data_IF_416086377697
#
_entry.id   IF_416086377697
#
_cell.length_a   1.000
_cell.length_b   1.000
_cell.length_c   1.000
_cell.angle_alpha   90.00
_cell.angle_beta   90.00
_cell.angle_gamma   90.00
#
_symmetry.space_group_name_H-M   'P 1'
#
loop_
_entity.id
_entity.type
_entity.pdbx_description
1 polymer ?
#
# COMPACT_ATOMS: atom_id res chain seq x y z
N UNK A 1 12.17 -8.01 -6.93
CA UNK A 1 11.74 -6.93 -5.60
C UNK A 1 11.83 -5.73 -6.25
N UNK A 2 11.05 -4.83 -5.46
CA UNK A 2 11.41 -3.53 -5.71
C UNK A 2 12.03 -2.33 -4.65
N UNK A 3 12.68 -1.73 -4.58
CA UNK A 3 13.09 -0.91 -3.32
C UNK A 3 13.38 0.11 -3.53
N UNK A 4 12.83 0.95 -2.83
CA UNK A 4 12.66 2.24 -2.74
C UNK A 4 12.57 3.23 -1.33
N UNK A 5 13.19 4.19 -1.60
CA UNK A 5 13.86 5.29 -0.70
C UNK A 5 12.48 5.60 -0.28
N UNK A 6 12.41 5.19 1.52
CA UNK A 6 11.10 5.75 2.63
C UNK A 6 11.39 6.84 3.35
N UNK A 7 12.56 7.58 2.87
CA UNK A 7 12.64 8.44 3.61
C UNK A 7 13.85 8.54 4.49
N UNK A 8 14.35 7.54 4.59
CA UNK A 8 15.96 6.97 5.35
C UNK A 8 17.19 7.79 4.60
N UNK A 9 17.11 8.26 3.31
CA UNK A 9 18.15 9.17 2.84
C UNK A 9 17.51 10.56 2.46
N UNK A 10 16.44 10.96 3.06
CA UNK A 10 15.77 12.28 3.05
C UNK A 10 14.21 12.35 2.09
N UNK A 11 14.08 13.33 2.06
CA UNK A 11 12.46 13.72 1.31
C UNK A 11 12.15 13.14 0.69
N UNK A 12 11.39 11.87 0.47
CA UNK A 12 10.79 11.32 -0.77
C UNK A 12 10.45 11.88 -1.91
N UNK A 13 10.43 11.60 -3.33
CA UNK A 13 10.22 12.48 -4.70
C UNK A 13 9.16 11.52 -5.21
N UNK A 14 8.33 12.32 -5.76
CA UNK A 14 7.34 11.47 -6.58
C UNK A 14 7.98 10.86 -7.25
N UNK A 15 8.60 11.18 -8.32
CA UNK A 15 9.23 10.59 -9.41
C UNK A 15 10.51 9.09 -8.86
N UNK A 16 10.15 8.55 -9.41
CA UNK A 16 11.30 7.36 -8.86
C UNK A 16 10.90 6.84 -6.96
N UNK A 17 10.17 7.33 -6.15
CA UNK A 17 10.33 7.07 -4.91
C UNK A 17 8.61 6.74 -4.60
N UNK A 18 7.66 7.23 -4.95
CA UNK A 18 6.55 6.95 -5.42
C UNK A 18 5.85 6.42 -6.15
N UNK A 19 6.39 7.08 -7.62
CA UNK A 19 6.13 6.40 -8.86
C UNK A 19 7.19 5.29 -8.91
N UNK A 20 6.73 4.30 -9.86
CA UNK A 20 7.54 3.56 -10.21
C UNK A 20 8.68 4.31 -11.57
N UNK A 21 10.31 3.84 -11.59
CA UNK A 21 10.93 4.23 -12.61
C UNK A 21 10.91 3.60 -13.86
N UNK A 22 10.84 4.52 -14.92
CA UNK A 22 11.10 4.01 -16.58
C UNK A 22 11.50 1.98 -16.21
N UNK A 23 12.64 1.98 -15.56
CA UNK A 23 13.61 0.79 -16.02
C UNK A 23 12.51 0.29 -15.09
N UNK A 24 12.00 0.14 -13.68
CA UNK A 24 11.11 -0.90 -13.67
C UNK A 24 9.56 -1.12 -14.01
N UNK A 25 9.09 -0.26 -14.84
CA UNK A 25 7.92 -0.22 -15.45
C UNK A 25 8.30 -0.89 -16.89
N UNK A 26 9.22 -0.73 -17.21
CA UNK A 26 10.05 -1.70 -18.34
C UNK A 26 10.06 -3.14 -18.28
N UNK A 27 10.57 -3.19 -16.98
CA UNK A 27 10.89 -4.86 -16.49
C UNK A 27 9.68 -5.40 -16.30
N UNK A 28 8.78 -4.89 -15.65
CA UNK A 28 7.33 -5.36 -15.16
C UNK A 28 6.65 -5.72 -16.67
N UNK A 29 6.78 -4.71 -17.41
CA UNK A 29 6.23 -5.19 -18.99
C UNK A 29 6.99 -6.40 -19.91
N UNK A 30 8.49 -5.93 -19.52
CA UNK A 30 8.65 -6.93 -20.41
C UNK A 30 8.95 -8.64 -19.41
N UNK A 31 9.00 -8.69 -18.40
CA UNK A 31 8.88 -10.02 -17.30
C UNK A 31 7.77 -10.58 -17.53
N UNK A 32 6.12 -9.72 -17.56
CA UNK A 32 4.74 -10.26 -17.41
C UNK A 32 4.18 -10.38 -18.95
N UNK A 33 4.81 -9.91 -20.38
CA UNK A 33 4.60 -10.48 -21.19
C UNK A 33 5.27 -11.54 -21.70
N UNK A 34 6.39 -11.97 -21.84
CA UNK A 34 7.46 -13.34 -22.05
C UNK A 34 7.04 -14.22 -20.97
N UNK A 35 6.17 -14.05 -20.18
CA UNK A 35 5.93 -15.52 -18.84
C UNK A 35 4.08 -15.60 -18.91
N UNK A 36 3.44 -14.51 -19.25
CA UNK A 36 2.34 -14.96 -19.53
C UNK A 36 1.84 -15.41 -21.02
N UNK A 37 2.58 -14.78 -21.90
CA UNK A 37 2.29 -15.48 -23.20
C UNK A 37 2.89 -17.47 -23.22
N UNK A 38 3.45 -18.00 -21.97
CA UNK A 38 3.88 -19.29 -21.89
C UNK A 38 2.66 -19.66 -20.32
N UNK A 39 1.88 -18.94 -20.43
CA UNK A 39 0.87 -19.53 -19.17
C UNK A 39 1.05 -19.28 -17.77
N UNK A 40 2.28 -18.64 -17.53
CA UNK A 40 3.20 -18.45 -16.59
C UNK A 40 2.71 -16.94 -15.49
N UNK A 41 3.00 -17.32 -14.12
CA UNK A 41 2.37 -16.32 -13.49
C UNK A 41 3.72 -15.26 -12.98
N UNK A 42 2.91 -13.99 -12.88
CA UNK A 42 4.33 -13.32 -12.35
C UNK A 42 3.61 -12.51 -10.96
N UNK A 43 4.40 -12.41 -9.99
CA UNK A 43 4.16 -12.13 -8.87
C UNK A 43 5.52 -11.09 -8.28
N UNK A 44 4.97 -9.64 -8.36
CA UNK A 44 6.04 -8.64 -7.54
C UNK A 44 5.74 -8.93 -6.12
N UNK A 45 7.00 -8.58 -5.62
CA UNK A 45 7.64 -8.31 -4.23
C UNK A 45 8.02 -7.22 -4.00
N UNK A 46 7.30 -6.50 -3.02
CA UNK A 46 7.95 -5.15 -2.40
C UNK A 46 8.26 -5.34 -1.36
N UNK A 47 9.57 -4.97 -1.71
CA UNK A 47 10.28 -4.10 -0.53
C UNK A 47 10.51 -2.65 -0.44
N UNK A 48 9.50 -2.02 0.69
CA UNK A 48 8.80 -0.82 0.55
C UNK A 48 8.96 -0.50 1.91
N UNK A 49 9.10 0.59 2.43
CA UNK A 49 8.80 1.30 3.82
C UNK A 49 8.13 2.22 3.99
N UNK A 50 7.10 2.76 3.12
CA UNK A 50 6.05 3.32 2.39
C UNK A 50 5.32 3.30 0.88
N UNK A 51 4.30 3.88 1.06
CA UNK A 51 3.19 4.00 -0.28
C UNK A 51 3.82 4.01 -1.19
N UNK A 52 3.42 3.47 -2.22
CA UNK A 52 3.60 3.65 -3.54
C UNK A 52 2.47 3.46 -4.61
N UNK A 53 2.55 4.63 -5.78
CA UNK A 53 1.79 4.19 -6.86
C UNK A 53 1.90 2.55 -7.45
N UNK A 54 0.61 2.06 -7.49
CA UNK A 54 0.19 0.45 -8.12
C UNK A 54 -0.50 0.58 -8.74
N UNK A 55 -1.67 1.86 -9.35
CA UNK A 55 -2.31 1.87 -9.99
C UNK A 55 -2.21 1.25 -11.86
N UNK A 56 -0.95 2.08 -11.92
CA UNK A 56 -0.46 1.56 -13.25
C UNK A 56 -0.06 0.07 -13.72
N UNK A 57 0.35 -0.22 -12.78
CA UNK A 57 0.62 -1.68 -12.93
C UNK A 57 0.52 -2.65 -12.57
N UNK A 58 -0.57 -2.72 -11.82
CA UNK A 58 -1.05 -3.79 -10.88
C UNK A 58 -2.14 -4.74 -11.71
N UNK A 59 -2.57 -4.73 -12.61
CA UNK A 59 -3.09 -5.54 -13.64
C UNK A 59 -2.46 -5.84 -14.80
N UNK A 60 -0.67 -5.34 -14.60
CA UNK A 60 0.32 -6.46 -15.46
C UNK A 60 0.56 -7.65 -14.86
N UNK A 61 0.53 -7.74 -13.36
CA UNK A 61 0.84 -8.95 -13.05
C UNK A 61 -0.30 -9.63 -12.12
N UNK A 62 0.23 -10.86 -11.37
CA UNK A 62 -1.17 -12.01 -11.21
C UNK A 62 -1.07 -11.62 -9.47
N UNK A 63 -0.12 -11.18 -8.69
CA UNK A 63 -0.02 -11.35 -7.69
C UNK A 63 1.21 -9.76 -7.16
N UNK A 64 0.93 -9.38 -5.93
CA UNK A 64 1.56 -8.49 -5.34
C UNK A 64 1.92 -9.12 -3.99
N UNK A 65 3.05 -9.13 -2.92
CA UNK A 65 3.10 -9.84 -2.28
C UNK A 65 3.97 -8.56 -1.39
N UNK A 66 3.38 -7.47 -0.59
CA UNK A 66 4.00 -6.52 0.29
C UNK A 66 4.65 -6.94 1.42
N UNK A 67 6.06 -6.62 1.55
CA UNK A 67 7.13 -7.62 2.52
C UNK A 67 6.97 -6.38 3.32
N UNK A 68 7.09 -4.87 3.21
CA UNK A 68 7.48 -3.71 3.62
C UNK A 68 8.98 -4.11 4.35
N UNK A 69 9.53 -3.57 5.11
CA UNK A 69 10.71 -3.77 5.56
C UNK A 69 10.80 -4.63 6.16
N UNK A 70 11.09 -5.85 5.91
CA UNK A 70 10.92 -7.43 7.17
C UNK A 70 11.90 -7.52 8.35
N UNK A 71 13.07 -6.76 7.84
CA UNK A 71 14.31 -7.15 8.57
C UNK A 71 15.43 -8.07 8.11
N UNK A 72 16.08 -9.17 9.67
CA UNK A 72 17.31 -9.83 8.87
C UNK A 72 16.07 -11.63 8.60
N UNK A 73 15.51 -11.63 9.11
CA UNK A 73 14.82 -12.99 8.59
C UNK A 73 13.73 -12.79 7.43
N UNK A 74 13.63 -11.45 6.78
CA UNK A 74 12.48 -11.38 5.71
C UNK A 74 13.27 -12.05 4.66
N UNK A 75 14.20 -12.48 3.90
CA UNK A 75 14.06 -13.62 2.99
C UNK A 75 12.98 -14.81 2.94
N UNK A 76 13.50 -15.24 4.30
CA UNK A 76 13.02 -16.45 5.02
C UNK A 76 11.24 -16.57 5.02
N UNK A 77 11.13 -15.26 5.77
CA UNK A 77 9.71 -15.37 5.62
C UNK A 77 8.50 -14.87 4.62
N UNK A 78 9.44 -13.94 3.83
CA UNK A 78 8.98 -13.80 2.33
C UNK A 78 8.84 -15.37 1.63
N UNK A 79 9.54 -16.26 1.97
CA UNK A 79 9.60 -17.51 0.78
C UNK A 79 8.84 -18.62 1.41
N UNK A 80 8.37 -18.31 2.79
CA UNK A 80 7.48 -19.18 3.52
C UNK A 80 6.47 -18.66 3.17
N UNK A 81 5.66 -17.69 3.27
CA UNK A 81 4.87 -17.25 2.93
C UNK A 81 4.46 -17.64 1.06
N UNK A 82 5.93 -17.00 0.28
CA UNK A 82 5.23 -17.49 -1.33
C UNK A 82 5.29 -18.89 -1.52
N UNK A 83 5.92 -19.32 -0.75
CA UNK A 83 5.91 -20.96 -0.79
C UNK A 83 4.25 -21.96 -0.50
N UNK A 84 3.60 -21.12 0.66
CA UNK A 84 2.40 -21.49 1.24
C UNK A 84 2.65 -22.05 2.64
N UNK A 85 3.90 -22.44 2.66
CA UNK A 85 3.97 -22.52 4.80
C UNK A 85 2.94 -21.85 5.52
N UNK A 86 2.92 -20.57 5.07
CA UNK A 86 2.56 -19.49 5.91
C UNK A 86 1.73 -18.97 5.08
N UNK A 87 0.44 -18.79 5.60
CA UNK A 87 -0.76 -17.75 5.06
C UNK A 87 -0.45 -16.75 5.29
N UNK A 88 -0.83 -15.85 4.47
CA UNK A 88 -1.10 -14.31 4.73
C UNK A 88 -1.89 -13.89 5.67
N UNK A 89 -1.22 -13.16 6.36
CA UNK A 89 -2.80 -12.59 7.55
C UNK A 89 -2.79 -11.09 7.22
N UNK A 90 -1.88 -10.30 6.76
CA UNK A 90 -1.28 -8.87 7.44
C UNK A 90 -2.53 -8.28 6.81
N UNK A 91 -3.11 -6.99 7.07
CA UNK A 91 -3.86 -5.97 6.33
C UNK A 91 -3.05 -4.62 6.01
N UNK A 92 -3.28 -4.03 5.07
CA UNK A 92 -3.02 -2.58 5.23
C UNK A 92 -2.93 -1.80 5.73
N UNK A 93 -2.42 -1.01 6.66
CA UNK A 93 -2.39 -0.19 7.80
C UNK A 93 -2.54 1.33 7.33
N UNK A 94 -1.88 1.61 5.84
CA UNK A 94 -2.26 2.49 4.90
C UNK A 94 -3.33 2.53 3.94
N UNK A 95 -3.47 3.02 3.63
CA UNK A 95 -4.32 3.61 2.05
C UNK A 95 -3.16 3.79 0.77
N UNK A 96 -3.64 3.27 -0.22
CA UNK A 96 -2.90 3.29 -1.20
C UNK A 96 -3.29 4.37 -2.53
N UNK A 97 -3.44 5.50 -2.61
CA UNK A 97 -3.96 6.15 -3.67
C UNK A 97 -3.70 5.47 -5.47
N UNK A 98 -4.59 6.41 -5.86
CA UNK A 98 -4.29 5.72 -7.12
C UNK A 98 -3.01 6.54 -7.97
N UNK A 99 -3.06 7.98 -7.28
CA UNK A 99 -1.57 8.81 -7.84
C UNK A 99 -1.33 9.91 -6.32
N UNK A 100 -0.48 10.61 -6.44
CA UNK A 100 0.12 11.45 -5.58
C UNK A 100 -0.92 12.32 -5.02
N UNK A 101 -1.58 13.22 -6.44
CA UNK A 101 -2.44 14.26 -6.09
C UNK A 101 -3.88 13.65 -5.57
N UNK A 102 -3.89 12.49 -5.33
CA UNK A 102 -5.24 12.12 -4.54
C UNK A 102 -4.76 11.95 -3.15
N UNK A 103 -3.88 12.01 -2.33
CA UNK A 103 -3.41 12.46 -0.99
C UNK A 103 -4.13 14.20 -0.77
N UNK A 104 -4.43 13.90 0.80
CA UNK A 104 -4.89 15.55 1.46
C UNK A 104 -4.11 16.12 1.30
N UNK A 105 -2.91 15.96 1.57
CA UNK A 105 -1.44 16.55 1.69
C UNK A 105 -0.87 17.46 0.69
N UNK A 106 -1.18 16.60 -0.96
CA UNK A 106 -0.04 16.83 -1.50
C UNK A 106 0.04 18.36 -1.91
N UNK A 107 -0.89 18.93 -2.21
CA UNK A 107 -0.72 20.19 -2.72
C UNK A 107 -0.36 21.25 -1.51
N UNK A 108 -0.06 20.94 -0.40
CA UNK A 108 0.71 21.79 0.90
C UNK A 108 2.31 20.66 1.47
N UNK A 109 2.57 19.82 0.64
CA UNK A 109 3.51 18.81 1.13
C UNK A 109 4.97 19.92 0.74
N UNK A 110 5.56 19.73 1.59
CA UNK A 110 7.32 20.60 1.70
C UNK A 110 6.65 21.67 2.62
N UNK A 111 5.74 22.13 2.35
CA UNK A 111 5.24 23.76 2.63
C UNK A 111 5.33 25.29 2.29
N UNK A 112 5.64 26.18 2.79
CA UNK A 112 5.65 27.51 2.04
C UNK A 112 6.34 28.23 2.59
N UNK A 113 7.71 28.85 1.30
CA UNK A 113 7.73 28.18 -0.17
C UNK A 113 8.12 26.81 -0.03
N UNK A 114 7.76 26.43 -1.44
CA UNK A 114 8.24 24.84 -1.58
C UNK A 114 9.61 24.96 -1.62
N UNK A 115 10.05 25.90 -1.87
CA UNK A 115 11.72 25.75 -2.31
C UNK A 115 12.60 25.73 -1.25
N UNK A 116 11.94 26.19 -0.38
CA UNK A 116 12.83 26.67 1.11
C UNK A 116 11.61 26.60 2.06
N UNK A 117 11.09 25.80 2.55
CA UNK A 117 10.08 25.65 3.31
C UNK A 117 10.00 26.15 4.94
N UNK A 118 9.48 27.61 5.12
CA UNK A 118 9.58 27.88 6.47
C UNK A 118 8.12 27.43 7.63
N UNK A 119 6.94 27.43 6.50
CA UNK A 119 5.82 26.64 7.28
C UNK A 119 4.99 25.88 6.54
N UNK A 120 4.65 24.85 7.33
CA UNK A 120 3.69 23.73 7.00
C UNK A 120 1.97 23.86 7.36
N UNK A 121 1.48 23.83 6.93
CA UNK A 121 0.41 23.86 7.46
C UNK A 121 -0.76 22.64 7.22
N UNK A 122 -1.23 22.17 7.69
CA UNK A 122 -1.72 20.55 7.83
C UNK A 122 -3.09 20.89 7.68
N UNK A 123 -4.06 21.19 6.55
CA UNK A 123 -5.09 21.81 6.27
C UNK A 123 -5.72 20.53 6.34
N UNK A 124 -5.64 19.52 6.16
CA UNK A 124 -6.34 18.20 6.03
C UNK A 124 -6.97 17.81 7.65
N UNK A 125 -6.50 18.71 8.23
CA UNK A 125 -7.26 18.04 9.85
C UNK A 125 -7.66 16.73 10.75
N UNK A 126 -8.07 16.40 10.38
CA UNK A 126 -8.55 14.87 10.96
C UNK A 126 -8.60 13.85 9.81
N UNK A 127 -8.90 14.34 8.22
CA UNK A 127 -9.28 13.48 7.21
C UNK A 127 -8.05 12.96 6.48
N UNK A 128 -7.20 12.34 7.80
CA UNK A 128 -5.62 11.72 7.17
C UNK A 128 -6.24 10.64 6.71
N UNK A 129 -5.46 9.61 5.80
CA UNK A 129 -5.93 8.00 5.10
C UNK A 129 -6.93 8.21 5.21
N UNK A 130 -7.70 6.20 4.94
CA UNK A 130 -8.50 6.08 4.69
C UNK A 130 -9.90 7.52 5.74
N UNK A 131 -9.77 8.07 6.60
CA UNK A 131 -11.00 8.87 6.56
C UNK A 131 -10.99 9.98 5.73
N UNK A 132 -9.91 10.12 5.30
CA UNK A 132 -10.31 11.28 4.01
C UNK A 132 -10.60 10.64 2.49
N UNK A 133 -10.10 9.69 2.18
CA UNK A 133 -10.84 8.58 1.04
C UNK A 133 -12.58 8.12 1.23
N UNK A 134 -12.47 7.96 2.54
CA UNK A 134 -14.11 7.34 2.34
C UNK A 134 -15.15 8.72 2.86
N UNK A 135 -14.64 9.64 3.45
CA UNK A 135 -15.46 10.37 3.69
C UNK A 135 -15.83 11.41 2.34
N UNK A 136 -14.92 11.73 1.52
CA UNK A 136 -14.71 11.87 0.13
C UNK A 136 -15.09 11.40 -0.67
N UNK A 137 -15.09 10.19 -0.54
CA UNK A 137 -15.41 9.13 -2.11
C UNK A 137 -14.21 9.36 -2.93
N UNK A 138 -13.11 9.54 -2.50
CA UNK A 138 -12.13 9.21 -3.21
C UNK A 138 -11.63 7.78 -3.41
N UNK A 139 -11.73 7.19 -4.75
CA UNK A 139 -11.23 6.15 -5.00
C UNK A 139 -9.64 5.61 -4.86
N UNK A 140 -9.73 4.39 -4.26
CA UNK A 140 -8.41 4.01 -3.65
C UNK A 140 -7.80 2.75 -4.59
N UNK A 141 -6.25 2.71 -4.53
CA UNK A 141 -5.99 1.66 -5.09
C UNK A 141 -5.99 -0.12 -4.30
N UNK A 142 -5.60 0.42 -3.20
CA UNK A 142 -5.97 -0.74 -2.06
C UNK A 142 -6.64 0.35 -1.09
N UNK A 143 -7.61 -0.12 -0.30
CA UNK A 143 -8.47 0.82 0.91
C UNK A 143 -7.33 0.07 2.08
N UNK A 144 -7.24 1.04 3.48
CA UNK A 144 -6.87 0.50 4.65
C UNK A 144 -7.70 -0.86 5.00
N UNK A 145 -6.63 -1.53 5.75
CA UNK A 145 -7.28 -3.23 6.19
C UNK A 145 -6.97 -4.22 4.77
N UNK A 146 -7.38 -4.08 3.59
CA UNK A 146 -6.91 -4.59 2.23
C UNK A 146 -5.97 -5.74 2.67
N UNK A 147 -6.44 -6.79 2.23
CA UNK A 147 -5.56 -7.84 2.26
C UNK A 147 -5.97 -9.31 1.86
N UNK A 148 -5.33 -10.04 1.52
CA UNK A 148 -6.29 -11.59 0.97
C UNK A 148 -5.24 -12.77 1.74
N UNK A 149 -5.63 -13.43 1.69
CA UNK A 149 -5.55 -14.79 2.09
C UNK A 149 -5.71 -16.20 1.26
N UNK A 150 -4.56 -16.92 1.24
CA UNK A 150 -4.55 -18.28 0.93
C UNK A 150 -6.06 -19.19 1.12
N UNK A 151 -7.12 -18.53 2.26
CA UNK A 151 -8.00 -19.16 2.94
C UNK A 151 -8.99 -18.24 3.18
N UNK A 152 -10.39 -19.13 2.86
CA UNK A 152 -11.71 -18.27 3.52
C UNK A 152 -11.94 -18.00 4.67
N UNK A 153 -12.39 -16.84 5.11
CA UNK A 153 -13.55 -17.00 6.19
C UNK A 153 -14.55 -16.79 6.12
N UNK A 154 -15.33 -17.24 7.29
CA UNK A 154 -16.94 -16.99 7.53
C UNK A 154 -17.11 -16.97 8.51
N UNK A 155 -17.98 -15.56 9.09
CA UNK A 155 -18.35 -15.22 10.04
C UNK A 155 -20.63 -15.84 10.59
N UNK A 156 -20.14 -16.60 11.57
CA UNK A 156 -21.01 -17.04 12.14
C UNK A 156 -21.88 -16.61 13.63
N UNK A 157 -23.04 -16.90 13.76
CA UNK A 157 -23.42 -16.22 15.05
C UNK A 157 -23.31 -14.79 15.68
N UNK A 158 -22.79 -13.92 14.94
CA UNK A 158 -23.11 -12.86 15.72
C UNK A 158 -24.49 -12.16 16.27
N UNK A 159 -23.73 -12.01 17.55
CA UNK A 159 -24.66 -11.64 18.82
C UNK A 159 -23.95 -10.52 19.29
N UNK A 160 -24.90 -9.43 19.70
CA UNK A 160 -24.86 -8.05 20.46
C UNK A 160 -25.39 -8.55 22.11
N UNK A 161 -24.29 -8.38 22.53
CA UNK A 161 -24.50 -8.67 24.09
C UNK A 161 -25.97 -7.44 24.84
N UNK A 162 -26.08 -6.58 23.74
CA UNK A 162 -27.46 -5.53 24.31
C UNK A 162 -27.07 -4.98 23.23
N UNK A 163 -29.18 -4.88 22.60
CA UNK A 163 -29.69 -4.09 21.96
C UNK A 163 -29.41 -2.57 22.13
N UNK A 164 -28.74 -1.88 23.72
CA UNK A 164 -29.14 -0.91 23.77
C UNK A 164 -27.34 -0.78 24.04
N UNK A 165 -26.57 0.50 23.99
CA UNK A 165 -25.61 1.43 23.90
C UNK A 165 -26.07 2.42 24.81
N UNK A 166 -24.96 2.21 26.42
CA UNK A 166 -25.08 2.86 27.52
C UNK A 166 -24.16 3.37 27.78
N UNK A 167 -23.22 4.80 27.99
CA UNK A 167 -22.08 5.08 28.15
C UNK A 167 -21.17 3.92 29.38
N UNK A 168 -21.92 2.88 29.60
CA UNK A 168 -21.35 2.39 30.75
C UNK A 168 -20.28 0.54 29.80
N UNK A 169 -19.57 0.94 29.12
CA UNK A 169 -18.74 -0.16 28.78
C UNK A 169 -18.30 -0.54 30.14
N UNK A 170 -18.50 -1.85 29.94
CA UNK A 170 -17.50 -2.64 31.57
C UNK A 170 -16.85 -3.90 30.69
#
# INVERSE_FOLDING_TARGET
TLDKNCGENGDRVVDNDFNLGKDEIALIDKVSKAFNEKGKKVVVILNIGGVIETASWKDKVDAILLAWQPGQEGGNSVADVFAGKVNPSGKLTMTFPMKYEDTPSAKNWLGTPAENPKEVTYEEGIYVGYRYFNTFKVKPSYEFGFGKSYTDFSYSDFKLGSATFKNNLK
#
